data_IF_175899232766
#
_entry.id   IF_175899232766
#
_cell.length_a   1.000
_cell.length_b   1.000
_cell.length_c   1.000
_cell.angle_alpha   90.00
_cell.angle_beta   90.00
_cell.angle_gamma   90.00
#
_symmetry.space_group_name_H-M   'P 1'
#
loop_
_entity.id
_entity.type
_entity.pdbx_description
1 polymer ?
#
# COMPACT_ATOMS: atom_id res chain seq x y z
N UNK A 1 -3.70 13.05 -25.86
CA UNK A 1 -4.25 13.56 -24.58
C UNK A 1 -4.75 12.45 -24.13
N UNK A 2 -4.10 11.99 -23.19
CA UNK A 2 -4.82 11.04 -22.47
C UNK A 2 -5.31 11.57 -20.74
N UNK A 3 -6.96 11.27 -20.69
CA UNK A 3 -7.44 11.81 -19.60
C UNK A 3 -7.52 10.67 -18.80
N UNK A 4 -6.92 10.62 -17.44
CA UNK A 4 -7.18 9.71 -16.42
C UNK A 4 -8.26 10.37 -15.59
N UNK A 5 -9.17 9.53 -14.95
CA UNK A 5 -10.01 9.74 -14.16
C UNK A 5 -10.05 9.31 -12.97
N UNK A 6 -9.78 9.65 -11.34
CA UNK A 6 -10.16 9.04 -10.38
C UNK A 6 -11.43 9.67 -9.79
N UNK A 7 -12.57 8.09 -9.45
CA UNK A 7 -13.33 8.49 -8.44
C UNK A 7 -12.95 8.19 -7.39
N UNK A 8 -13.91 8.95 -6.43
CA UNK A 8 -13.86 8.70 -4.72
C UNK A 8 -15.05 8.34 -4.41
N UNK A 9 -15.97 7.28 -3.97
CA UNK A 9 -16.70 7.19 -3.66
C UNK A 9 -16.41 7.49 -1.68
N UNK A 10 -17.42 8.20 -1.25
CA UNK A 10 -17.99 7.86 0.31
C UNK A 10 -18.69 9.49 0.61
N UNK A 11 -19.86 9.32 0.49
CA UNK A 11 -20.98 10.58 1.91
C UNK A 11 -21.07 11.68 1.79
N UNK A 12 -22.02 12.29 1.48
CA UNK A 12 -22.66 13.29 1.57
C UNK A 12 -21.78 14.61 1.94
N UNK A 13 -21.18 15.62 1.76
CA UNK A 13 -20.74 16.73 1.63
C UNK A 13 -20.21 17.49 0.77
N UNK A 14 -20.84 18.64 0.12
CA UNK A 14 -20.16 18.94 -0.73
C UNK A 14 -18.75 19.75 -1.10
N UNK A 15 -18.06 19.09 -2.07
CA UNK A 15 -16.87 19.83 -1.82
C UNK A 15 -16.25 19.58 -3.70
N UNK A 16 -16.27 20.72 -4.23
CA UNK A 16 -15.42 21.40 -5.69
C UNK A 16 -14.07 20.79 -5.59
N UNK A 17 -13.73 20.66 -7.82
CA UNK A 17 -12.82 19.89 -8.19
C UNK A 17 -12.09 21.16 -9.13
N UNK A 18 -10.77 21.77 -8.54
CA UNK A 18 -10.09 22.45 -9.41
C UNK A 18 -9.42 22.47 -10.05
N UNK A 19 -10.15 22.09 -11.59
CA UNK A 19 -8.94 22.25 -13.19
C UNK A 19 -8.73 23.54 -12.95
N UNK A 20 -7.54 23.72 -13.56
CA UNK A 20 -7.26 25.16 -14.09
C UNK A 20 -8.11 25.95 -15.23
N UNK A 21 -8.98 26.72 -14.36
CA UNK A 21 -9.87 27.35 -15.41
C UNK A 21 -11.33 27.11 -14.74
N UNK A 22 -12.17 27.88 -14.00
CA UNK A 22 -13.42 27.30 -13.28
C UNK A 22 -14.65 27.41 -13.43
N UNK A 23 -15.31 26.51 -12.91
CA UNK A 23 -16.37 25.89 -13.05
C UNK A 23 -17.07 25.80 -11.47
N UNK A 24 -17.76 26.64 -10.81
CA UNK A 24 -18.53 26.45 -9.37
C UNK A 24 -19.81 26.00 -10.07
N UNK A 25 -20.69 24.58 -8.90
CA UNK A 25 -21.90 24.10 -9.31
C UNK A 25 -22.08 23.88 -7.95
N UNK A 26 -23.49 24.53 -7.44
CA UNK A 26 -24.24 24.70 -5.98
C UNK A 26 -25.20 23.66 -6.32
N UNK A 27 -25.60 22.78 -5.54
CA UNK A 27 -26.81 21.65 -5.42
C UNK A 27 -28.04 22.03 -4.02
N UNK A 28 -29.11 21.57 -4.46
CA UNK A 28 -29.84 21.98 -3.22
C UNK A 28 -30.06 20.49 -3.20
N UNK A 29 -30.21 20.84 -1.34
CA UNK A 29 -31.02 19.34 -0.27
C UNK A 29 -32.11 18.74 -0.46
N UNK A 30 -31.97 17.54 -0.79
CA UNK A 30 -33.49 16.93 -0.52
C UNK A 30 -33.35 15.53 0.22
N UNK A 31 -33.68 15.64 1.48
CA UNK A 31 -33.82 14.29 2.33
C UNK A 31 -34.37 13.10 2.08
N UNK A 32 -34.00 11.64 2.33
CA UNK A 32 -34.96 10.75 2.99
C UNK A 32 -34.59 9.47 1.59
N UNK A 33 -34.14 8.55 2.76
CA UNK A 33 -35.04 6.99 3.13
C UNK A 33 -33.78 6.23 3.59
N UNK A 34 -33.94 5.52 4.85
CA UNK A 34 -33.14 4.97 5.39
C UNK A 34 -34.05 3.50 5.41
N UNK A 35 -33.17 2.51 4.88
CA UNK A 35 -33.24 0.36 5.36
C UNK A 35 -32.65 0.16 4.75
N UNK A 36 -31.19 0.03 5.60
CA UNK A 36 -30.76 -1.70 5.73
C UNK A 36 -31.16 -3.12 4.73
N UNK A 37 -29.53 -3.26 4.00
CA UNK A 37 -30.10 -4.79 3.83
C UNK A 37 -28.13 -5.37 4.20
N UNK A 38 -28.26 -6.71 4.91
CA UNK A 38 -26.66 -7.40 5.30
C UNK A 38 -26.80 -8.52 4.51
N UNK A 39 -25.29 -8.40 4.21
CA UNK A 39 -24.11 -9.75 3.98
C UNK A 39 -25.10 -10.93 2.78
N UNK A 40 -24.53 -10.63 1.38
CA UNK A 40 -23.57 -11.87 1.12
C UNK A 40 -22.47 -10.87 -0.21
N UNK A 41 -21.65 -11.85 0.21
CA UNK A 41 -20.52 -11.56 -0.56
C UNK A 41 -20.30 -13.04 -1.79
N UNK A 42 -20.85 -12.18 -3.33
CA UNK A 42 -21.10 -12.73 -4.22
C UNK A 42 -20.34 -11.97 -5.42
N UNK A 43 -18.84 -12.21 -5.61
CA UNK A 43 -18.36 -11.44 -7.27
C UNK A 43 -20.02 -10.98 -8.03
N UNK A 44 -20.49 -9.97 -8.34
CA UNK A 44 -21.20 -9.51 -9.74
C UNK A 44 -20.64 -8.57 -9.89
N UNK A 45 -19.73 -8.08 -11.21
CA UNK A 45 -19.69 -6.74 -11.79
C UNK A 45 -21.04 -5.93 -12.13
N UNK A 46 -21.31 -4.92 -11.02
CA UNK A 46 -22.27 -4.26 -11.24
C UNK A 46 -21.16 -3.30 -11.43
N UNK A 47 -21.33 -3.01 -13.12
CA UNK A 47 -20.92 -1.46 -13.47
C UNK A 47 -21.46 -0.75 -13.38
N UNK A 48 -21.56 0.18 -12.36
CA UNK A 48 -22.44 1.44 -11.99
C UNK A 48 -21.09 2.47 -12.17
N UNK A 49 -21.56 3.13 -13.31
CA UNK A 49 -21.07 4.20 -13.97
C UNK A 49 -21.31 5.26 -13.36
N UNK A 50 -20.31 5.65 -12.60
CA UNK A 50 -20.16 7.00 -11.63
C UNK A 50 -20.80 8.38 -12.38
N UNK A 51 -21.58 8.93 -12.00
CA UNK A 51 -22.36 10.12 -12.90
C UNK A 51 -21.06 10.99 -13.48
N UNK A 52 -19.90 11.47 -12.36
CA UNK A 52 -18.88 12.46 -13.12
C UNK A 52 -18.28 11.44 -13.93
N UNK A 53 -18.28 10.25 -14.83
CA UNK A 53 -17.63 10.14 -15.79
C UNK A 53 -18.28 10.89 -17.33
N UNK A 54 -19.37 10.98 -17.10
CA UNK A 54 -20.00 11.95 -18.30
C UNK A 54 -20.00 13.14 -18.64
N UNK A 55 -19.54 13.57 -17.52
CA UNK A 55 -19.24 15.20 -17.50
C UNK A 55 -17.96 15.36 -18.19
N UNK A 56 -17.16 14.45 -17.28
CA UNK A 56 -15.68 14.68 -18.03
C UNK A 56 -15.30 14.54 -20.03
N UNK A 57 -15.99 13.47 -20.33
CA UNK A 57 -16.21 13.17 -21.48
C UNK A 57 -16.42 14.44 -22.59
N UNK A 58 -17.94 15.16 -21.73
CA UNK A 58 -18.16 16.28 -22.34
C UNK A 58 -16.80 17.39 -22.54
N UNK A 59 -16.04 17.13 -21.15
CA UNK A 59 -15.25 18.14 -21.27
C UNK A 59 -14.06 17.96 -22.14
N UNK A 60 -14.07 16.95 -22.42
CA UNK A 60 -12.51 16.46 -23.57
C UNK A 60 -13.17 16.74 -24.50
N UNK A 61 -14.15 16.35 -25.42
CA UNK A 61 -14.28 16.81 -27.00
C UNK A 61 -14.24 18.20 -27.11
N UNK A 62 -14.62 18.96 -26.37
CA UNK A 62 -15.14 20.47 -26.65
C UNK A 62 -13.56 20.97 -26.54
N UNK A 63 -12.27 20.72 -25.46
CA UNK A 63 -10.96 21.10 -25.45
C UNK A 63 -9.87 20.45 -26.39
N UNK A 64 -10.30 19.45 -27.18
CA UNK A 64 -9.26 18.60 -28.11
C UNK A 64 -9.93 19.05 -29.51
N UNK A 65 -11.22 19.76 -29.60
CA UNK A 65 -11.47 19.80 -31.08
C UNK A 65 -11.73 18.34 -31.87
N UNK A 66 -12.06 17.33 -31.11
CA UNK A 66 -12.13 16.19 -31.24
C UNK A 66 -13.33 15.53 -31.95
N UNK A 67 -13.05 15.45 -33.06
CA UNK A 67 -13.91 14.72 -34.07
C UNK A 67 -15.11 14.01 -33.23
N UNK A 68 -16.31 14.72 -33.45
CA UNK A 68 -17.25 13.85 -32.07
C UNK A 68 -17.88 12.81 -32.61
N UNK A 69 -17.55 12.57 -34.43
CA UNK A 69 -17.81 11.06 -34.74
C UNK A 69 -16.47 9.65 -34.18
N UNK A 70 -15.91 10.27 -33.46
CA UNK A 70 -14.43 9.22 -32.71
C UNK A 70 -15.08 9.33 -31.47
N UNK A 71 -15.30 9.80 -30.79
CA UNK A 71 -15.82 9.74 -29.41
C UNK A 71 -17.22 8.92 -28.95
N UNK A 72 -18.02 9.05 -29.97
CA UNK A 72 -19.31 8.13 -30.08
C UNK A 72 -18.78 6.49 -30.56
N UNK A 73 -17.78 6.30 -30.86
CA UNK A 73 -16.90 4.47 -31.46
C UNK A 73 -16.32 4.07 -30.13
N UNK A 74 -16.34 5.43 -28.80
CA UNK A 74 -15.82 4.84 -27.75
C UNK A 74 -16.36 5.03 -26.05
N UNK A 75 -17.15 5.17 -26.63
CA UNK A 75 -17.80 5.58 -25.01
C UNK A 75 -19.42 5.37 -25.55
N UNK A 76 -19.08 4.73 -26.84
CA UNK A 76 -20.87 3.62 -27.10
C UNK A 76 -21.12 2.56 -25.58
N UNK A 77 -21.88 2.40 -24.69
CA UNK A 77 -22.30 1.26 -23.96
C UNK A 77 -22.64 -0.13 -25.23
N UNK A 78 -22.45 -0.92 -25.09
CA UNK A 78 -23.12 -1.67 -25.87
C UNK A 78 -24.07 -1.95 -25.31
N UNK A 79 -25.16 -1.58 -25.83
CA UNK A 79 -26.61 -1.74 -25.35
C UNK A 79 -27.25 -2.39 -27.12
N UNK A 80 -28.00 -3.12 -26.86
CA UNK A 80 -28.75 -3.76 -27.34
C UNK A 80 -30.13 -3.08 -27.34
N UNK A 81 -29.92 -1.42 -28.13
CA UNK A 81 -30.55 -1.04 -28.76
C UNK A 81 -31.28 0.12 -27.15
N UNK A 82 -31.80 1.47 -27.50
CA UNK A 82 -32.69 2.38 -28.35
C UNK A 82 -32.28 3.66 -28.03
N UNK A 83 -31.29 4.57 -28.53
CA UNK A 83 -32.18 6.11 -28.78
C UNK A 83 -32.61 7.11 -28.07
N UNK A 84 -32.33 7.76 -27.93
CA UNK A 84 -32.24 9.69 -28.37
C UNK A 84 -33.41 10.40 -27.04
N UNK A 85 -33.28 11.96 -27.36
CA UNK A 85 -32.36 12.97 -27.98
C UNK A 85 -32.85 14.44 -27.51
N UNK A 86 -32.06 15.40 -27.60
CA UNK A 86 -32.88 16.64 -27.91
C UNK A 86 -33.44 17.66 -26.78
N UNK A 87 -32.66 18.77 -26.84
CA UNK A 87 -31.61 20.14 -27.07
C UNK A 87 -31.67 20.91 -26.28
N UNK A 88 -30.74 22.31 -26.60
CA UNK A 88 -30.85 23.55 -26.82
C UNK A 88 -31.52 24.71 -25.39
N UNK A 89 -31.09 25.44 -25.22
CA UNK A 89 -30.44 26.54 -25.40
C UNK A 89 -29.61 27.77 -24.30
N UNK A 90 -28.87 28.12 -24.47
CA UNK A 90 -28.29 29.55 -24.54
C UNK A 90 -28.81 30.38 -23.03
N UNK A 91 -28.09 31.51 -22.50
CA UNK A 91 -26.44 32.26 -23.16
C UNK A 91 -26.23 33.34 -21.62
N UNK A 92 -24.97 33.96 -21.87
CA UNK A 92 -24.00 35.29 -20.89
C UNK A 92 -24.46 35.76 -19.74
N UNK A 93 -24.00 36.59 -19.31
CA UNK A 93 -22.71 37.10 -19.25
C UNK A 93 -22.47 37.97 -17.88
N UNK A 94 -20.80 38.16 -17.55
CA UNK A 94 -20.37 38.97 -17.05
C UNK A 94 -19.78 38.92 -15.44
N UNK A 95 -18.86 39.35 -14.98
CA UNK A 95 -18.05 39.86 -13.82
C UNK A 95 -18.30 39.93 -12.83
N UNK A 96 -17.00 39.93 -11.42
CA UNK A 96 -15.74 40.58 -11.40
C UNK A 96 -15.43 40.21 -10.17
N UNK A 97 -13.99 40.31 -9.90
CA UNK A 97 -13.20 40.59 -8.72
C UNK A 97 -13.52 39.75 -7.44
N UNK A 98 -12.34 39.64 -6.50
CA UNK A 98 -11.19 40.22 -6.19
C UNK A 98 -10.73 39.29 -4.98
N UNK A 99 -9.33 38.45 -5.36
CA UNK A 99 -8.39 38.94 -4.08
C UNK A 99 -8.25 38.35 -2.40
N UNK A 100 -7.63 37.67 -2.59
CA UNK A 100 -6.24 38.14 -1.39
C UNK A 100 -6.78 38.00 -0.10
N UNK A 101 -6.03 37.54 1.23
CA UNK A 101 -4.65 37.97 1.20
C UNK A 101 -4.32 35.77 2.38
N UNK A 102 -3.30 35.93 2.57
CA UNK A 102 -2.42 34.80 3.54
C UNK A 102 -2.01 35.64 4.03
N UNK A 103 -1.37 34.81 5.58
CA UNK A 103 -0.78 35.07 6.38
C UNK A 103 0.49 34.05 6.58
N UNK A 104 1.93 34.40 6.70
CA UNK A 104 2.57 33.34 6.93
C UNK A 104 3.05 33.01 8.61
N UNK A 105 3.50 32.65 9.72
CA UNK A 105 4.25 32.56 10.56
C UNK A 105 6.04 31.47 10.73
N UNK A 106 6.83 32.44 10.63
CA UNK A 106 7.78 31.82 10.54
C UNK A 106 8.34 31.22 11.72
N UNK A 107 9.65 30.04 11.52
CA UNK A 107 10.42 29.42 12.18
C UNK A 107 11.36 29.57 13.16
N UNK A 108 12.12 28.54 14.15
CA UNK A 108 13.55 28.81 14.93
C UNK A 108 13.91 27.28 14.80
N UNK A 109 14.85 27.39 14.84
CA UNK A 109 16.61 26.50 15.01
C UNK A 109 16.69 26.31 16.47
N UNK A 110 17.47 25.01 16.12
CA UNK A 110 18.15 24.60 17.29
C UNK A 110 18.93 23.01 17.14
N UNK A 111 19.97 23.17 17.33
CA UNK A 111 21.24 21.95 16.68
C UNK A 111 21.80 21.68 18.10
N UNK A 112 21.70 19.57 17.84
CA UNK A 112 22.78 19.23 18.59
C UNK A 112 23.16 17.94 17.97
N UNK A 113 24.43 17.93 17.80
CA UNK A 113 25.31 16.73 16.73
C UNK A 113 25.50 15.96 17.77
N UNK A 114 24.51 14.42 17.62
CA UNK A 114 24.69 13.17 18.16
C UNK A 114 24.99 12.61 16.72
N UNK A 115 26.14 11.46 16.85
CA UNK A 115 25.99 10.54 15.18
C UNK A 115 24.69 10.04 15.65
N UNK A 116 23.66 10.57 14.52
CA UNK A 116 21.89 10.38 13.90
C UNK A 116 22.19 8.94 14.22
N UNK A 117 21.72 8.66 15.67
CA UNK A 117 20.98 7.09 15.93
C UNK A 117 19.76 6.82 15.28
N UNK A 118 19.87 5.44 14.45
CA UNK A 118 18.88 5.24 13.50
C UNK A 118 17.88 5.28 13.86
N UNK A 119 16.80 6.27 13.46
CA UNK A 119 15.32 6.57 12.84
C UNK A 119 14.78 5.11 13.89
N UNK A 120 13.95 5.11 15.05
CA UNK A 120 13.97 4.28 15.60
C UNK A 120 12.10 4.18 15.75
N UNK A 121 11.06 3.87 15.45
CA UNK A 121 9.90 3.99 15.49
C UNK A 121 9.32 3.85 16.76
N UNK A 122 9.00 5.25 16.86
CA UNK A 122 8.25 5.86 18.91
C UNK A 122 6.47 5.87 18.04
N UNK A 123 6.07 4.67 19.74
CA UNK A 123 4.29 4.75 19.45
C UNK A 123 3.84 5.95 20.32
N UNK A 124 2.45 6.36 19.82
CA UNK A 124 2.03 7.23 20.82
C UNK A 124 1.42 6.60 21.49
N UNK A 125 1.27 7.28 22.76
CA UNK A 125 0.08 6.90 23.46
C UNK A 125 -1.26 6.50 23.15
N UNK A 126 -1.46 5.31 23.70
CA UNK A 126 -2.76 4.88 23.56
C UNK A 126 -3.59 4.07 24.73
N UNK A 127 -4.61 4.65 25.05
CA UNK A 127 -5.45 4.15 26.15
C UNK A 127 -6.18 2.34 25.70
N UNK A 128 -5.72 1.36 26.29
CA UNK A 128 -6.67 0.29 26.14
C UNK A 128 -7.71 0.44 26.51
N UNK A 129 -9.13 0.49 25.76
CA UNK A 129 -10.66 -0.26 26.38
C UNK A 129 -10.25 -1.52 27.11
N UNK A 130 -11.32 -1.65 28.02
CA UNK A 130 -11.22 -3.07 29.12
C UNK A 130 -11.58 -4.09 28.15
N UNK A 131 -12.22 -4.37 26.99
CA UNK A 131 -12.61 -5.42 26.06
C UNK A 131 -11.21 -4.70 25.00
N UNK A 132 -10.31 -5.35 24.70
CA UNK A 132 -9.36 -4.86 23.60
C UNK A 132 -8.43 -5.94 23.03
N UNK A 133 -7.52 -5.31 22.26
CA UNK A 133 -6.03 -6.50 22.46
C UNK A 133 -5.35 -7.01 23.20
N UNK A 134 -5.24 -5.88 24.55
CA UNK A 134 -4.45 -6.91 25.50
C UNK A 134 -5.45 -6.92 26.66
N UNK A 135 -6.47 -7.12 26.36
CA UNK A 135 -7.18 -7.47 27.80
C UNK A 135 -8.67 -8.38 26.87
N UNK A 136 -9.02 -9.38 27.13
CA UNK A 136 -10.13 -10.66 26.66
C UNK A 136 -11.51 -10.05 27.45
N UNK A 137 -12.39 -10.38 26.76
CA UNK A 137 -13.85 -10.48 27.62
C UNK A 137 -13.68 -11.72 28.43
N UNK A 138 -14.88 -11.48 29.35
CA UNK A 138 -14.96 -12.05 30.62
C UNK A 138 -15.10 -13.76 29.93
N UNK A 139 -15.44 -13.94 28.98
CA UNK A 139 -15.91 -15.39 28.72
C UNK A 139 -14.80 -16.12 28.41
N UNK A 140 -13.92 -15.30 27.34
CA UNK A 140 -12.61 -15.89 26.61
C UNK A 140 -11.92 -15.66 28.07
N UNK A 141 -11.32 -14.79 28.79
CA UNK A 141 -10.43 -14.79 29.72
C UNK A 141 -10.35 -15.55 30.88
N UNK A 142 -11.75 -15.94 31.40
CA UNK A 142 -12.05 -17.03 32.51
C UNK A 142 -12.06 -18.40 31.62
N UNK A 143 -11.85 -18.68 30.71
CA UNK A 143 -12.19 -20.01 30.20
C UNK A 143 -10.65 -20.77 30.55
N UNK A 144 -10.64 -21.82 31.37
CA UNK A 144 -9.24 -22.53 31.47
C UNK A 144 -8.96 -23.45 30.34
N UNK A 145 -9.70 -23.74 29.33
CA UNK A 145 -9.68 -24.58 28.25
C UNK A 145 -10.15 -24.44 26.97
N UNK A 146 -9.08 -23.00 27.05
CA UNK A 146 -8.83 -22.56 25.44
C UNK A 146 -8.30 -23.94 24.61
N UNK A 147 -9.13 -24.00 23.31
CA UNK A 147 -8.62 -24.54 21.89
C UNK A 147 -7.33 -23.59 21.47
N UNK A 148 -6.06 -23.89 22.43
CA UNK A 148 -4.94 -23.36 21.16
C UNK A 148 -4.27 -24.15 19.82
N UNK A 149 -4.34 -23.75 18.73
CA UNK A 149 -3.78 -23.99 17.61
C UNK A 149 -2.28 -24.85 18.35
N UNK A 150 -1.77 -25.90 17.33
CA UNK A 150 -0.23 -26.16 17.97
C UNK A 150 0.15 -25.34 16.82
N UNK A 151 1.50 -24.76 17.40
CA UNK A 151 2.54 -23.61 17.03
C UNK A 151 3.21 -24.28 15.66
N UNK A 152 3.24 -23.30 14.84
CA UNK A 152 3.94 -24.05 13.39
C UNK A 152 5.15 -24.27 13.94
N UNK A 153 5.52 -25.66 13.40
CA UNK A 153 7.13 -26.01 13.46
C UNK A 153 8.09 -25.60 12.91
N UNK A 154 9.53 -25.06 13.75
CA UNK A 154 10.30 -24.33 12.76
C UNK A 154 11.13 -25.27 12.00
N UNK A 155 11.69 -25.14 11.39
CA UNK A 155 12.59 -25.53 10.46
C UNK A 155 14.01 -24.57 9.86
N UNK A 156 13.74 -23.35 9.88
CA UNK A 156 14.94 -22.01 9.85
C UNK A 156 15.76 -22.55 10.48
N UNK A 157 16.72 -22.25 10.70
CA UNK A 157 17.90 -21.43 11.33
C UNK A 157 19.11 -20.19 10.60
N UNK A 158 18.99 -19.34 11.47
CA UNK A 158 19.87 -17.73 11.04
C UNK A 158 20.95 -18.60 11.80
N UNK A 159 22.14 -17.49 11.43
CA UNK A 159 23.54 -17.54 11.99
C UNK A 159 24.23 -16.33 11.19
N UNK A 160 24.58 -15.28 12.40
CA UNK A 160 25.15 -14.14 11.66
C UNK A 160 26.49 -13.87 12.07
N UNK A 161 26.91 -13.62 11.24
CA UNK A 161 28.65 -13.56 11.70
C UNK A 161 29.18 -12.36 12.28
N UNK A 162 30.58 -12.32 11.94
CA UNK A 162 31.16 -10.77 13.19
C UNK A 162 30.90 -9.75 11.53
N UNK A 163 31.20 -10.15 10.54
CA UNK A 163 31.34 -9.26 8.94
C UNK A 163 30.16 -8.41 8.86
N UNK A 164 30.54 -7.58 8.40
CA UNK A 164 29.38 -6.54 7.17
C UNK A 164 28.67 -7.24 6.35
N UNK A 165 27.85 -7.25 5.86
CA UNK A 165 27.51 -7.27 4.41
C UNK A 165 27.93 -5.79 3.66
N UNK A 166 28.51 -5.80 2.71
CA UNK A 166 29.21 -5.11 1.86
C UNK A 166 27.74 -4.28 1.43
N UNK A 167 28.21 -3.30 1.36
CA UNK A 167 26.76 -2.25 0.40
C UNK A 167 26.70 -2.59 -0.87
N UNK A 168 27.85 -2.87 -1.52
CA UNK A 168 27.74 -3.84 -2.97
C UNK A 168 27.51 -5.04 -3.32
N UNK A 169 26.70 -5.58 -2.32
CA UNK A 169 26.46 -7.17 -1.87
C UNK A 169 26.58 -8.23 -3.24
N UNK A 170 25.38 -7.27 -4.46
CA UNK A 170 25.35 -7.47 -5.37
C UNK A 170 23.97 -8.57 -5.60
N UNK A 171 23.30 -8.40 -4.24
CA UNK A 171 22.02 -9.54 -4.24
C UNK A 171 20.77 -9.46 -5.20
N UNK A 172 20.30 -10.08 -5.84
CA UNK A 172 18.97 -9.94 -6.75
C UNK A 172 18.11 -9.60 -5.88
N UNK A 173 17.31 -8.85 -6.15
CA UNK A 173 16.17 -8.25 -5.65
C UNK A 173 15.26 -9.14 -5.20
N UNK A 174 15.08 -9.98 -3.77
CA UNK A 174 14.53 -11.21 -3.15
C UNK A 174 14.92 -12.03 -3.62
N UNK A 175 15.72 -12.66 -3.85
CA UNK A 175 16.98 -13.81 -4.62
C UNK A 175 16.37 -14.27 -5.55
N UNK A 176 15.77 -12.92 -6.46
CA UNK A 176 15.52 -13.57 -7.87
C UNK A 176 14.04 -14.37 -8.37
N UNK A 177 13.17 -14.27 -6.93
CA UNK A 177 12.37 -14.90 -6.76
C UNK A 177 11.23 -15.17 -7.77
N UNK A 178 10.64 -15.80 -8.58
CA UNK A 178 9.74 -15.26 -9.65
C UNK A 178 8.49 -14.78 -8.67
N UNK A 179 7.32 -14.07 -9.27
CA UNK A 179 6.34 -13.90 -8.84
C UNK A 179 4.87 -13.86 -9.95
N UNK A 180 3.92 -14.79 -9.31
CA UNK A 180 2.93 -14.76 -10.09
C UNK A 180 2.34 -13.12 -11.28
N UNK A 181 2.35 -13.21 -12.11
CA UNK A 181 1.92 -12.24 -13.06
C UNK A 181 3.26 -11.07 -13.47
N UNK A 182 4.32 -11.21 -12.95
CA UNK A 182 5.29 -10.45 -13.12
C UNK A 182 6.43 -11.71 -13.42
N UNK A 183 6.54 -10.61 -15.01
CA UNK A 183 7.40 -11.61 -15.81
C UNK A 183 8.77 -11.00 -16.22
N UNK A 184 9.34 -9.75 -15.64
CA UNK A 184 10.67 -9.13 -16.02
C UNK A 184 11.62 -8.81 -14.57
N UNK A 185 12.58 -8.88 -14.54
CA UNK A 185 13.32 -8.57 -13.26
C UNK A 185 13.13 -6.41 -12.88
N UNK A 186 13.59 -5.99 -12.29
CA UNK A 186 13.50 -4.93 -11.45
C UNK A 186 14.40 -3.87 -12.51
N UNK A 187 13.82 -2.69 -13.05
CA UNK A 187 14.42 -2.04 -14.18
C UNK A 187 14.66 -0.83 -13.06
N UNK A 188 15.86 -0.11 -13.07
CA UNK A 188 15.87 1.05 -12.52
C UNK A 188 15.73 2.06 -13.88
N UNK A 189 14.31 2.95 -13.21
CA UNK A 189 14.25 4.78 -14.21
C UNK A 189 14.13 5.49 -13.28
N UNK A 190 14.04 6.92 -13.58
CA UNK A 190 14.36 7.79 -13.05
C UNK A 190 13.30 8.88 -12.92
N UNK A 191 12.84 9.78 -11.87
CA UNK A 191 11.85 10.13 -11.81
C UNK A 191 11.93 11.17 -12.28
N UNK A 192 11.18 11.84 -12.88
CA UNK A 192 11.37 13.31 -13.64
C UNK A 192 10.12 14.56 -13.39
N UNK A 193 9.31 13.95 -12.48
CA UNK A 193 8.24 15.14 -11.88
C UNK A 193 7.41 14.61 -10.69
N UNK A 194 6.94 15.38 -9.80
CA UNK A 194 6.01 15.18 -8.97
C UNK A 194 4.72 16.28 -9.07
N UNK A 195 3.65 15.95 -8.83
CA UNK A 195 2.71 17.07 -8.33
C UNK A 195 1.52 17.10 -7.94
N UNK A 196 1.29 17.44 -7.07
CA UNK A 196 -0.18 17.49 -6.11
C UNK A 196 -1.30 17.79 -7.20
N UNK A 197 -2.46 17.11 -7.57
CA UNK A 197 -3.63 17.11 -8.36
C UNK A 197 -4.88 18.03 -7.39
N UNK A 198 -4.54 17.50 -6.49
CA UNK A 198 -5.97 18.35 -5.77
C UNK A 198 -5.24 19.33 -4.38
N UNK A 199 -6.89 19.89 -4.77
CA UNK A 199 -6.51 21.49 -3.20
C UNK A 199 -6.25 21.07 -2.02
N UNK A 200 -5.20 21.23 -1.22
CA UNK A 200 -4.74 21.18 0.35
C UNK A 200 -5.69 20.56 0.87
N UNK A 201 -7.28 20.71 0.75
CA UNK A 201 -8.59 20.39 1.58
C UNK A 201 -8.57 19.22 1.39
N UNK A 202 -8.52 18.58 0.11
CA UNK A 202 -8.88 17.49 0.09
C UNK A 202 -8.95 16.31 0.65
N UNK A 203 -9.26 15.64 1.28
CA UNK A 203 -10.20 14.47 2.12
C UNK A 203 -8.85 13.14 1.58
N UNK A 204 -8.71 12.84 0.31
CA UNK A 204 -7.47 11.99 -0.39
C UNK A 204 -6.41 12.71 -1.34
N UNK A 205 -5.77 13.26 -1.11
CA UNK A 205 -4.93 13.82 -1.77
C UNK A 205 -4.34 12.98 -3.06
N UNK A 206 -4.15 13.28 -4.65
CA UNK A 206 -4.37 12.96 -5.47
C UNK A 206 -3.02 13.54 -5.63
N UNK A 207 -1.58 12.58 -6.23
CA UNK A 207 -0.51 13.28 -6.56
C UNK A 207 0.07 12.82 -7.87
N UNK A 208 0.67 13.06 -8.91
CA UNK A 208 1.17 12.93 -10.00
C UNK A 208 2.73 12.57 -9.78
N UNK A 209 3.03 11.22 -10.52
CA UNK A 209 4.38 10.78 -10.46
C UNK A 209 4.77 10.87 -11.67
N UNK A 210 6.07 11.36 -12.15
CA UNK A 210 5.90 10.83 -13.56
C UNK A 210 7.74 10.45 -13.67
N UNK A 211 7.87 8.92 -14.41
CA UNK A 211 9.17 8.54 -14.36
C UNK A 211 9.60 8.71 -16.25
N UNK A 212 10.56 8.47 -16.35
CA UNK A 212 11.43 8.18 -17.32
C UNK A 212 12.19 7.00 -17.78
N UNK A 213 12.19 6.16 -18.65
CA UNK A 213 12.12 4.70 -18.44
C UNK A 213 13.62 4.74 -19.16
N UNK A 214 14.13 5.40 -19.99
CA UNK A 214 15.69 5.97 -19.88
C UNK A 214 16.15 5.02 -21.51
N UNK A 215 16.62 3.80 -20.88
CA UNK A 215 17.45 3.19 -22.18
C UNK A 215 16.38 1.87 -21.79
N UNK A 216 15.70 1.56 -20.93
CA UNK A 216 14.62 0.62 -21.29
C UNK A 216 13.29 0.98 -21.86
N UNK A 217 13.38 1.85 -22.26
CA UNK A 217 12.14 2.41 -22.91
C UNK A 217 12.20 1.30 -24.24
N UNK A 218 12.90 0.71 -24.50
CA UNK A 218 12.77 -0.25 -25.95
C UNK A 218 11.92 -1.67 -25.34
N UNK A 219 12.33 -2.39 -24.12
CA UNK A 219 12.23 -3.40 -23.68
C UNK A 219 11.06 -3.30 -22.79
N UNK A 220 10.48 -2.11 -22.03
CA UNK A 220 9.47 -1.87 -21.86
C UNK A 220 8.13 -1.04 -22.76
N UNK A 221 7.61 -1.41 -23.65
CA UNK A 221 6.67 -0.94 -24.38
C UNK A 221 5.26 -0.55 -23.10
N UNK A 222 4.62 0.05 -22.81
CA UNK A 222 3.74 -0.44 -22.09
C UNK A 222 2.91 0.52 -23.10
N UNK A 223 1.61 0.19 -22.66
CA UNK A 223 0.42 0.89 -23.32
C UNK A 223 -0.76 1.41 -21.87
N UNK A 224 -1.47 2.45 -22.39
CA UNK A 224 -2.53 3.68 -21.39
C UNK A 224 -3.37 2.47 -20.52
N UNK A 225 -3.14 2.16 -19.55
CA UNK A 225 -3.72 1.02 -18.54
C UNK A 225 -3.43 0.19 -17.80
N UNK A 226 -1.98 -0.23 -18.96
CA UNK A 226 -0.90 -1.47 -18.39
C UNK A 226 -0.17 -0.94 -17.14
N UNK A 227 -0.41 -2.21 -16.19
CA UNK A 227 0.09 -1.86 -14.61
C UNK A 227 1.96 -1.98 -14.63
N UNK A 228 2.63 -0.88 -13.80
CA UNK A 228 3.52 -1.10 -13.30
C UNK A 228 4.14 -1.46 -11.87
N UNK A 229 4.99 -2.04 -11.24
CA UNK A 229 5.03 -2.65 -9.65
C UNK A 229 6.37 -2.20 -9.65
N UNK A 230 5.95 -1.11 -8.59
CA UNK A 230 6.90 -0.39 -7.81
C UNK A 230 7.64 -1.51 -6.66
N UNK A 231 8.87 -0.79 -6.37
CA UNK A 231 9.55 -1.98 -5.69
C UNK A 231 9.92 -0.93 -4.19
N UNK A 232 9.11 -1.34 -3.70
CA UNK A 232 9.05 -0.43 -2.05
C UNK A 232 9.80 -1.06 -1.14
N UNK A 233 10.77 -0.65 -0.59
CA UNK A 233 11.58 -0.70 0.83
C UNK A 233 10.56 -0.58 2.23
N UNK A 234 10.92 -1.37 3.04
CA UNK A 234 9.90 -0.93 4.50
C UNK A 234 10.77 -0.04 5.12
N UNK A 235 10.22 0.86 5.87
CA UNK A 235 10.37 2.29 6.19
C UNK A 235 11.67 1.96 7.33
N UNK A 236 12.78 2.41 7.50
CA UNK A 236 14.24 2.18 8.49
C UNK A 236 13.54 1.91 9.72
N UNK A 237 12.27 3.44 10.14
CA UNK A 237 11.99 3.24 11.67
C UNK A 237 11.36 1.72 11.69
N UNK A 238 10.37 1.28 11.17
CA UNK A 238 9.99 0.18 11.53
C UNK A 238 10.74 -1.34 11.47
N UNK A 239 11.55 -1.12 10.34
CA UNK A 239 12.39 -2.15 10.48
C UNK A 239 13.46 -2.31 11.66
N UNK A 240 14.25 -0.95 12.42
CA UNK A 240 15.25 -0.70 13.08
C UNK A 240 14.02 -1.02 14.80
N UNK A 241 12.46 -0.66 14.57
CA UNK A 241 12.15 -0.92 15.98
C UNK A 241 11.75 -3.08 15.92
N UNK A 242 11.83 -3.55 14.45
CA UNK A 242 11.72 -4.69 14.83
C UNK A 242 13.08 -5.72 15.04
N UNK A 243 13.96 -4.62 14.49
CA UNK A 243 15.43 -5.47 15.04
C UNK A 243 15.70 -5.54 16.54
N UNK A 244 15.70 -4.15 16.84
CA UNK A 244 15.82 -3.94 18.52
C UNK A 244 15.06 -5.00 19.09
N UNK A 245 13.57 -4.91 18.76
CA UNK A 245 12.56 -5.77 19.66
C UNK A 245 13.07 -7.65 20.00
N UNK A 246 13.91 -7.85 18.58
CA UNK A 246 14.95 -8.93 18.95
C UNK A 246 15.91 -9.22 19.51
N UNK A 247 16.49 -7.87 19.87
CA UNK A 247 17.91 -8.08 20.28
C UNK A 247 19.09 -7.87 19.11
N UNK A 248 18.54 -7.47 18.12
CA UNK A 248 19.18 -7.90 16.85
C UNK A 248 19.65 -6.55 16.15
N UNK A 249 19.72 -5.32 16.47
CA UNK A 249 19.78 -4.36 16.20
C UNK A 249 21.20 -3.96 15.46
N UNK A 250 21.75 -4.06 17.18
CA UNK A 250 23.61 -3.39 16.72
C UNK A 250 24.53 -4.06 16.03
N UNK A 251 23.35 -5.70 15.43
CA UNK A 251 23.91 -6.95 14.57
C UNK A 251 23.39 -7.15 13.05
N UNK A 252 22.70 -6.22 12.80
CA UNK A 252 21.30 -6.37 11.71
C UNK A 252 22.29 -6.04 10.29
N UNK A 253 23.44 -5.37 10.60
CA UNK A 253 23.76 -5.00 8.87
C UNK A 253 24.86 -6.41 8.93
N UNK A 254 25.32 -7.22 9.58
CA UNK A 254 26.08 -8.56 9.61
C UNK A 254 25.40 -9.42 8.37
N UNK A 255 26.61 -10.10 8.16
CA UNK A 255 26.10 -11.18 7.36
C UNK A 255 25.30 -12.31 8.25
N UNK A 256 24.22 -12.84 7.56
CA UNK A 256 23.14 -13.64 8.05
C UNK A 256 23.21 -14.78 6.94
N UNK A 257 23.83 -15.68 7.10
CA UNK A 257 23.34 -17.27 6.33
C UNK A 257 22.08 -17.71 6.87
N UNK A 258 20.70 -17.95 5.98
CA UNK A 258 19.82 -19.05 6.41
C UNK A 258 19.79 -20.08 6.04
N UNK A 259 19.50 -21.00 6.97
CA UNK A 259 19.52 -22.52 6.67
C UNK A 259 18.14 -23.24 6.92
N UNK A 260 18.06 -24.57 6.18
CA UNK A 260 16.89 -25.18 7.10
C UNK A 260 18.09 -25.91 8.38
N UNK A 261 16.88 -25.75 9.26
CA UNK A 261 17.40 -26.99 10.59
C UNK A 261 17.62 -28.23 10.55
N UNK A 262 18.77 -28.70 10.66
CA UNK A 262 19.39 -30.44 10.43
C UNK A 262 18.05 -31.23 11.82
N UNK A 263 18.01 -30.88 12.19
CA UNK A 263 16.77 -31.10 13.51
C UNK A 263 15.70 -31.17 13.23
N UNK A 264 14.78 -30.51 11.98
CA UNK A 264 13.49 -30.49 11.79
C UNK A 264 12.58 -31.48 11.70
N UNK A 265 11.45 -31.17 12.10
CA UNK A 265 10.80 -32.95 11.61
C UNK A 265 10.06 -32.13 10.98
N UNK A 266 9.78 -31.04 9.71
CA UNK A 266 9.28 -30.75 9.45
C UNK A 266 9.15 -31.44 8.31
N UNK A 267 8.32 -32.01 7.11
CA UNK A 267 8.03 -32.45 5.91
C UNK A 267 8.58 -31.32 4.98
N UNK A 268 9.37 -31.59 4.19
CA UNK A 268 10.18 -31.27 3.27
C UNK A 268 10.62 -29.70 2.93
N UNK A 269 10.88 -29.15 4.42
CA UNK A 269 11.55 -28.14 4.47
C UNK A 269 12.41 -27.10 3.76
N UNK A 270 11.78 -26.36 3.05
CA UNK A 270 12.04 -25.30 2.04
C UNK A 270 12.69 -23.65 2.68
N UNK A 271 13.77 -23.16 2.17
CA UNK A 271 14.01 -21.80 2.41
C UNK A 271 13.34 -21.21 1.47
N UNK A 272 12.11 -20.05 1.83
CA UNK A 272 10.97 -19.71 0.99
C UNK A 272 11.89 -18.92 -0.07
N UNK A 273 11.59 -18.84 -1.27
CA UNK A 273 12.03 -18.41 -2.48
C UNK A 273 12.36 -16.78 -2.64
N UNK A 274 12.14 -16.06 -2.14
CA UNK A 274 12.28 -14.88 -1.93
C UNK A 274 13.42 -14.77 -0.38
N UNK A 275 13.72 -15.29 0.29
CA UNK A 275 14.83 -15.36 0.77
C UNK A 275 16.10 -15.51 0.54
N UNK A 276 17.03 -14.76 0.47
CA UNK A 276 18.00 -15.37 0.07
C UNK A 276 18.93 -15.95 1.39
N UNK A 277 19.82 -17.11 0.80
CA UNK A 277 20.43 -17.87 1.74
C UNK A 277 21.47 -17.02 2.54
N UNK A 278 22.07 -16.30 1.85
CA UNK A 278 23.00 -14.80 2.60
C UNK A 278 22.75 -14.05 2.45
N UNK A 279 22.51 -12.76 3.39
CA UNK A 279 22.10 -11.52 3.61
C UNK A 279 22.48 -10.95 5.06
N UNK A 280 21.48 -10.02 4.95
CA UNK A 280 21.93 -9.26 6.78
C UNK A 280 20.20 -9.08 6.85
N UNK A 281 19.94 -9.51 8.33
CA UNK A 281 18.79 -9.05 8.82
C UNK A 281 17.94 -8.04 8.29
N UNK A 282 18.58 -6.79 8.35
CA UNK A 282 18.72 -5.81 7.75
C UNK A 282 17.68 -5.86 6.47
N UNK A 283 18.99 -6.15 5.56
CA UNK A 283 18.21 -6.46 4.35
C UNK A 283 16.61 -6.99 4.18
N UNK A 284 16.39 -8.32 4.75
CA UNK A 284 15.36 -9.27 4.80
C UNK A 284 14.00 -8.59 5.21
N UNK A 285 14.16 -7.76 6.15
CA UNK A 285 13.27 -7.14 6.87
C UNK A 285 13.06 -5.81 6.18
N UNK A 286 13.60 -5.00 5.78
CA UNK A 286 13.90 -3.65 4.62
C UNK A 286 13.24 -4.45 2.81
N UNK A 287 13.50 -5.83 2.62
CA UNK A 287 13.47 -5.42 0.63
C UNK A 287 12.36 -7.05 0.51
N UNK A 288 12.37 -8.00 1.72
CA UNK A 288 11.78 -9.26 1.71
C UNK A 288 10.74 -9.63 1.82
N UNK A 289 10.72 -9.16 3.28
CA UNK A 289 9.35 -9.50 4.07
C UNK A 289 8.47 -8.48 4.67
N UNK A 290 7.12 -8.44 4.27
CA UNK A 290 6.08 -7.46 4.39
C UNK A 290 5.92 -7.55 6.72
N UNK A 291 6.21 -6.30 6.65
CA UNK A 291 5.87 -6.33 8.10
C UNK A 291 4.69 -5.61 8.69
N UNK A 292 4.07 -5.20 7.45
CA UNK A 292 2.64 -4.42 7.87
C UNK A 292 1.80 -4.97 7.61
N UNK A 293 1.78 -5.99 7.13
CA UNK A 293 0.78 -7.12 7.20
C UNK A 293 0.08 -7.75 8.39
N UNK A 294 -1.14 -7.41 8.19
CA UNK A 294 -1.70 -7.40 9.64
C UNK A 294 -1.22 -9.32 9.60
N UNK A 295 -0.43 -9.58 10.99
CA UNK A 295 -0.07 -10.85 11.55
C UNK A 295 -1.53 -12.00 11.27
N UNK A 296 -1.41 -12.83 10.84
CA UNK A 296 -2.33 -14.31 11.08
C UNK A 296 -2.47 -14.85 12.52
N UNK A 297 -2.90 -15.52 12.82
CA UNK A 297 -3.11 -16.08 14.20
C UNK A 297 -2.08 -17.65 13.89
N UNK A 298 -1.51 -18.08 13.02
CA UNK A 298 0.01 -18.92 13.44
C UNK A 298 1.69 -17.59 13.67
N UNK A 299 1.26 -16.28 13.20
CA UNK A 299 2.26 -15.76 13.56
C UNK A 299 2.21 -15.25 14.86
N UNK A 300 0.82 -15.02 15.76
CA UNK A 300 0.60 -14.47 17.10
C UNK A 300 0.43 -15.57 17.78
N UNK A 301 0.51 -17.05 17.92
CA UNK A 301 0.74 -18.06 18.22
C UNK A 301 2.36 -18.76 18.36
N UNK A 302 3.07 -17.89 17.52
CA UNK A 302 4.51 -18.42 17.67
C UNK A 302 5.04 -17.08 18.33
N UNK A 303 4.20 -16.12 18.37
CA UNK A 303 5.22 -14.39 19.53
C UNK A 303 4.76 -14.86 20.39
N UNK A 304 3.77 -15.66 20.94
CA UNK A 304 2.91 -16.40 22.29
C UNK A 304 4.19 -17.23 23.40
N UNK A 305 5.38 -17.95 22.42
CA UNK A 305 6.28 -18.53 23.04
C UNK A 305 7.73 -17.52 23.45
N UNK A 306 7.82 -16.52 22.75
CA UNK A 306 8.76 -15.17 23.09
C UNK A 306 8.02 -14.45 24.00
N UNK A 307 7.08 -14.67 24.79
CA UNK A 307 6.70 -14.20 25.97
C UNK A 307 7.02 -14.46 27.30
N UNK A 308 7.48 -13.35 27.65
CA UNK A 308 8.40 -13.25 28.69
C UNK A 308 7.24 -13.39 30.30
N UNK A 309 6.26 -12.26 29.94
CA UNK A 309 4.91 -12.17 30.42
C UNK A 309 4.12 -13.48 30.49
N UNK A 310 3.64 -14.05 31.75
CA UNK A 310 2.43 -14.76 31.44
C UNK A 310 1.35 -14.34 31.30
N UNK A 311 1.11 -12.83 31.80
CA UNK A 311 -0.24 -12.49 30.84
C UNK A 311 -0.53 -11.85 29.49
N UNK A 312 0.52 -11.44 29.22
CA UNK A 312 0.85 -11.58 27.85
C UNK A 312 0.78 -12.55 26.90
N UNK A 313 1.52 -13.42 27.35
CA UNK A 313 1.48 -14.76 26.22
C UNK A 313 -0.20 -15.47 26.93
N UNK A 314 -0.47 -15.20 27.93
CA UNK A 314 -2.54 -15.80 27.90
C UNK A 314 -3.14 -15.49 27.34
N UNK A 315 -2.71 -13.67 26.61
CA UNK A 315 -3.79 -12.87 25.77
C UNK A 315 -3.26 -13.52 24.26
N UNK A 316 -1.82 -13.60 23.83
CA UNK A 316 -1.65 -13.83 22.31
C UNK A 316 -2.36 -15.97 22.54
N UNK A 317 -2.30 -16.31 23.33
CA UNK A 317 -2.83 -17.56 23.01
C UNK A 317 -4.57 -17.81 23.00
N UNK A 318 -5.07 -16.43 24.13
CA UNK A 318 -6.61 -16.69 23.97
C UNK A 318 -6.56 -15.92 21.99
N UNK A 319 -6.30 -14.75 22.32
CA UNK A 319 -6.12 -14.64 20.33
C UNK A 319 -5.96 -15.41 19.35
N UNK A 320 -5.54 -16.36 19.92
CA UNK A 320 -5.07 -17.58 19.12
C UNK A 320 -5.96 -18.79 19.23
N UNK A 321 -7.00 -19.09 20.32
CA UNK A 321 -8.03 -19.87 20.75
C UNK A 321 -8.95 -19.32 19.47
N UNK A 322 -9.64 -21.13 19.38
CA UNK A 322 -10.79 -20.98 18.79
C UNK A 322 -12.22 -20.29 19.52
N UNK A 323 -12.09 -20.22 20.72
CA UNK A 323 -12.64 -19.23 21.43
C UNK A 323 -12.62 -17.46 21.50
N UNK A 324 -11.09 -17.18 21.19
CA UNK A 324 -10.87 -16.03 20.75
C UNK A 324 -10.84 -15.17 19.28
N UNK A 325 -11.84 -16.74 18.32
CA UNK A 325 -11.70 -15.88 16.97
C UNK A 325 -11.90 -14.77 16.63
N UNK A 326 -13.60 -14.46 17.26
CA UNK A 326 -14.28 -12.42 17.20
C UNK A 326 -13.00 -11.80 17.65
N UNK A 327 -12.53 -12.02 18.86
CA UNK A 327 -11.53 -11.24 19.06
C UNK A 327 -10.50 -10.48 18.43
N UNK A 328 -9.73 -11.73 18.43
CA UNK A 328 -8.62 -11.47 16.57
C UNK A 328 -9.39 -10.99 15.63
N UNK A 329 -10.46 -11.33 15.04
CA UNK A 329 -11.26 -10.01 14.07
C UNK A 329 -11.46 -8.64 14.13
N UNK A 330 -11.72 -8.75 15.63
CA UNK A 330 -12.54 -7.48 16.02
C UNK A 330 -11.08 -6.43 16.42
N UNK A 331 -9.82 -6.98 17.31
CA UNK A 331 -8.65 -6.25 17.12
C UNK A 331 -7.44 -6.24 16.86
N UNK A 332 -7.28 -7.16 15.51
CA UNK A 332 -6.53 -7.34 14.86
C UNK A 332 -6.33 -7.36 13.30
N UNK A 333 -7.44 -8.06 13.30
CA UNK A 333 -7.57 -7.90 11.66
C UNK A 333 -8.34 -7.37 11.19
N UNK A 334 -10.06 -6.32 11.45
CA UNK A 334 -10.11 -5.32 11.31
C UNK A 334 -9.64 -4.02 11.31
N UNK A 335 -8.91 -3.76 12.41
CA UNK A 335 -8.27 -2.66 12.56
C UNK A 335 -6.94 -2.40 11.61
N UNK A 336 -6.11 -3.78 11.09
CA UNK A 336 -4.95 -4.03 9.92
C UNK A 336 -3.85 -3.69 11.24
N UNK A 337 -3.48 -3.91 12.12
CA UNK A 337 -2.49 -4.15 12.94
C UNK A 337 -1.37 -4.49 12.30
N UNK A 338 -0.27 -4.33 12.54
CA UNK A 338 0.96 -4.16 11.44
C UNK A 338 2.07 -5.02 13.12
N UNK A 339 2.61 -5.97 12.65
CA UNK A 339 3.25 -6.59 13.50
C UNK A 339 4.35 -5.86 14.34
N UNK A 340 4.49 -4.17 13.88
CA UNK A 340 5.27 -3.42 15.42
C UNK A 340 4.18 -2.91 15.98
N UNK A 341 2.61 -2.65 15.63
CA UNK A 341 1.45 -2.26 16.67
C UNK A 341 1.58 -3.59 17.24
N UNK A 342 1.49 -4.88 17.38
CA UNK A 342 1.47 -6.28 18.09
C UNK A 342 2.64 -6.07 19.50
N UNK A 343 3.81 -5.58 18.85
CA UNK A 343 5.25 -5.54 19.25
C UNK A 343 4.92 -4.00 20.59
N UNK A 344 4.22 -3.62 20.06
CA UNK A 344 3.96 -2.10 21.16
C UNK A 344 2.95 -2.62 22.33
N UNK A 345 2.34 -3.62 21.92
CA UNK A 345 1.11 -3.68 22.56
C UNK A 345 1.50 -4.84 24.01
N UNK A 346 2.27 -5.97 23.52
CA UNK A 346 2.83 -7.08 24.14
C UNK A 346 4.68 -6.77 24.43
N UNK A 347 4.57 -6.17 25.12
CA UNK A 347 6.34 -5.14 25.47
C UNK A 347 7.65 -6.80 25.63
N UNK A 348 6.75 -7.73 26.54
CA UNK A 348 7.40 -8.59 26.91
C UNK A 348 7.66 -9.57 26.09
N UNK A 349 6.67 -9.49 24.63
CA UNK A 349 7.46 -10.55 23.39
C UNK A 349 8.29 -10.11 22.71
N UNK A 350 9.30 -11.42 22.81
CA UNK A 350 11.32 -10.93 22.06
C UNK A 350 11.15 -12.06 20.83
N UNK A 351 10.31 -11.91 19.56
CA UNK A 351 10.31 -13.38 18.73
C UNK A 351 12.06 -13.47 18.23
N UNK A 352 11.99 -14.61 17.86
CA UNK A 352 13.45 -15.19 17.30
C UNK A 352 13.38 -14.17 16.11
N UNK A 353 14.20 -14.44 14.91
CA UNK A 353 14.56 -13.92 13.62
C UNK A 353 14.10 -15.09 12.80
N UNK A 354 14.79 -16.04 13.15
CA UNK A 354 14.11 -17.31 12.45
C UNK A 354 12.62 -17.64 12.04
N UNK A 355 11.76 -17.67 13.67
CA UNK A 355 10.37 -16.85 13.14
C UNK A 355 10.00 -16.52 13.13
N UNK A 356 10.23 -15.23 12.43
CA UNK A 356 9.87 -13.97 11.84
C UNK A 356 9.98 -14.34 10.08
N UNK A 357 10.97 -15.10 10.15
CA UNK A 357 11.63 -15.17 8.61
C UNK A 357 10.74 -16.28 7.55
N UNK A 358 10.44 -17.10 9.12
CA UNK A 358 9.75 -18.41 8.33
C UNK A 358 8.41 -17.78 8.25
N UNK A 359 7.67 -17.13 9.24
CA UNK A 359 6.40 -16.76 9.04
C UNK A 359 5.88 -15.57 8.37
N UNK A 360 6.28 -14.30 8.06
CA UNK A 360 5.93 -13.59 7.19
C UNK A 360 6.10 -13.43 6.01
N UNK A 361 5.07 -12.98 5.27
CA UNK A 361 5.53 -12.92 4.22
C UNK A 361 5.99 -12.61 3.47
N UNK A 362 6.28 -12.66 1.97
CA UNK A 362 7.19 -11.88 1.03
C UNK A 362 6.16 -10.23 1.11
N UNK A 363 7.16 -9.33 0.63
CA UNK A 363 6.63 -8.06 0.44
C UNK A 363 6.86 -8.46 -1.10
N UNK A 364 5.24 -7.61 -1.47
CA UNK A 364 4.80 -7.75 -2.75
C UNK A 364 5.01 -5.98 -3.37
N UNK A 365 5.79 -5.82 -4.59
CA UNK A 365 5.56 -4.72 -4.99
C UNK A 365 4.46 -4.07 -5.46
N UNK A 366 4.10 -2.97 -5.81
CA UNK A 366 2.62 -2.55 -5.51
C UNK A 366 2.07 -1.93 -6.72
N UNK A 367 1.31 -2.36 -7.86
CA UNK A 367 0.78 -1.99 -8.93
C UNK A 367 0.26 -0.82 -9.30
N UNK A 368 0.46 0.19 -9.82
CA UNK A 368 -0.10 1.47 -10.31
C UNK A 368 -0.15 1.40 -12.10
N UNK A 369 -1.45 2.00 -12.23
CA UNK A 369 -1.93 2.33 -14.07
C UNK A 369 -0.87 3.06 -14.43
N UNK A 370 -0.42 3.09 -15.98
CA UNK A 370 -0.05 3.91 -16.59
C UNK A 370 -1.06 4.87 -17.03
N UNK A 371 -1.38 6.20 -16.59
CA UNK A 371 -1.78 7.45 -17.04
C UNK A 371 -1.53 8.14 -18.32
N UNK A 372 -0.56 7.85 -18.97
CA UNK A 372 0.09 8.49 -20.14
C UNK A 372 -0.05 7.88 -21.47
N UNK A 373 -0.52 8.32 -22.73
CA UNK A 373 -0.09 7.69 -23.83
C UNK A 373 1.46 7.63 -23.88
N UNK A 374 1.48 6.34 -25.36
CA UNK A 374 2.98 5.88 -24.98
C UNK A 374 3.78 6.69 -25.19
N UNK A 375 4.95 6.51 -24.50
CA UNK A 375 6.46 7.41 -24.92
C UNK A 375 7.36 6.97 -23.58
N UNK A 376 8.29 7.86 -23.56
CA UNK A 376 9.72 7.07 -22.47
C UNK A 376 9.33 7.86 -21.57
N UNK A 377 8.40 8.48 -20.96
CA UNK A 377 8.13 8.91 -19.94
C UNK A 377 6.73 8.78 -19.75
N UNK A 378 6.41 8.40 -18.27
CA UNK A 378 5.42 7.41 -18.10
C UNK A 378 4.98 8.12 -17.11
N UNK A 379 3.62 8.57 -16.67
CA UNK A 379 2.55 8.97 -15.83
C UNK A 379 1.96 7.99 -14.76
N UNK A 380 1.97 7.91 -13.51
CA UNK A 380 1.10 7.89 -12.24
C UNK A 380 0.07 8.67 -11.61
N UNK A 381 -0.76 7.92 -11.25
CA UNK A 381 -1.40 8.92 -10.59
C UNK A 381 -2.12 8.28 -9.50
N UNK A 382 -1.86 8.59 -7.88
CA UNK A 382 -1.77 8.31 -6.51
C UNK A 382 -3.07 8.92 -5.94
N UNK A 383 -3.46 8.27 -5.21
CA UNK A 383 -4.35 8.44 -3.73
C UNK A 383 -3.55 8.21 -2.68
N UNK A 384 -3.05 9.02 -1.84
CA UNK A 384 -2.48 8.64 -0.57
C UNK A 384 -3.42 8.11 0.36
N UNK A 385 -2.73 7.27 1.25
CA UNK A 385 -3.83 6.42 1.81
C UNK A 385 -3.30 6.66 3.28
N UNK A 386 -4.15 6.83 4.59
CA UNK A 386 -3.74 7.48 5.70
C UNK A 386 -4.39 6.61 6.75
N UNK A 387 -3.78 6.10 7.52
CA UNK A 387 -4.00 5.48 9.02
C UNK A 387 -3.88 5.86 9.94
N UNK A 388 -4.83 6.27 10.95
CA UNK A 388 -4.89 7.53 12.41
C UNK A 388 -3.96 6.11 13.09
N UNK A 389 -3.25 6.70 14.21
CA UNK A 389 -2.98 5.74 15.66
C UNK A 389 -4.08 5.62 16.59
N UNK A 390 -5.39 5.12 15.82
CA UNK A 390 -6.55 4.58 16.67
C UNK A 390 -6.80 2.79 16.67
N UNK A 391 -7.83 2.51 17.07
CA UNK A 391 -8.21 0.74 17.10
C UNK A 391 -7.42 0.13 17.32
N UNK A 392 -5.94 0.57 18.29
CA UNK A 392 -4.68 -0.21 18.75
C UNK A 392 -3.73 -0.21 17.71
N UNK A 393 -3.84 1.13 16.92
CA UNK A 393 -2.94 1.23 16.01
C UNK A 393 -1.88 2.16 16.99
N UNK A 394 -0.79 1.76 17.19
CA UNK A 394 0.33 2.43 17.91
C UNK A 394 1.10 3.57 17.39
N UNK A 395 0.79 4.07 16.30
CA UNK A 395 1.29 5.30 15.77
C UNK A 395 1.03 5.89 13.87
N UNK A 396 0.64 6.73 13.92
CA UNK A 396 0.28 6.86 12.51
C UNK A 396 1.24 6.82 10.94
N UNK A 397 0.14 6.27 10.22
CA UNK A 397 1.38 5.83 9.45
C UNK A 397 0.48 6.15 7.69
N UNK A 398 1.02 6.30 6.82
CA UNK A 398 0.46 6.47 5.24
C UNK A 398 0.54 4.81 4.85
N UNK A 399 -0.04 4.03 3.84
CA UNK A 399 0.11 2.91 3.03
C UNK A 399 1.61 3.32 2.72
N UNK A 400 2.19 1.81 2.56
CA UNK A 400 3.82 1.35 2.07
C UNK A 400 4.13 2.40 0.91
N UNK A 401 4.13 1.79 -0.05
CA UNK A 401 4.00 2.41 -1.29
C UNK A 401 3.46 3.55 -1.36
N UNK A 402 2.62 4.34 -0.95
CA UNK A 402 2.40 5.45 -1.62
C UNK A 402 2.78 6.64 -0.89
N UNK A 403 3.20 6.34 0.71
CA UNK A 403 4.05 7.33 1.54
C UNK A 403 5.64 6.69 0.66
N UNK A 404 5.75 5.88 0.62
CA UNK A 404 7.62 6.02 -0.65
C UNK A 404 7.30 6.87 -1.80
N UNK A 405 6.45 6.61 -2.42
CA UNK A 405 6.16 7.54 -3.56
C UNK A 405 6.26 9.23 -3.79
N UNK A 406 5.66 9.55 -2.32
CA UNK A 406 5.11 10.83 -1.90
C UNK A 406 6.66 10.79 -1.34
N UNK A 407 7.60 10.47 -0.78
CA UNK A 407 9.04 11.26 -0.56
C UNK A 407 9.85 11.56 -1.86
N UNK A 408 9.08 10.65 -2.88
CA UNK A 408 9.96 10.55 -4.07
C UNK A 408 10.63 12.22 -4.86
N UNK A 409 11.70 12.35 -4.80
CA UNK A 409 12.66 13.61 -5.70
C UNK A 409 12.63 13.49 -7.41
N UNK A 410 12.19 14.60 -7.88
CA UNK A 410 12.68 14.67 -9.33
C UNK A 410 14.55 14.42 -8.93
N UNK A 411 14.80 13.45 -9.99
CA UNK A 411 16.54 13.17 -9.75
C UNK A 411 16.36 11.44 -9.33
N UNK A 412 15.50 11.08 -8.59
CA UNK A 412 15.75 10.05 -7.55
C UNK A 412 15.65 8.73 -8.95
N UNK A 413 16.33 7.68 -8.55
CA UNK A 413 16.72 6.30 -9.10
C UNK A 413 15.98 5.21 -8.59
N UNK A 414 14.11 4.74 -8.98
CA UNK A 414 14.05 3.67 -8.82
C UNK A 414 13.52 2.44 -9.13
N UNK A 415 13.05 1.67 -8.85
CA UNK A 415 12.92 0.32 -9.50
C UNK A 415 11.22 -0.29 -9.73
N UNK A 416 10.93 -0.29 -11.13
CA UNK A 416 10.18 -0.79 -11.77
C UNK A 416 9.82 -2.09 -11.98
N UNK A 417 8.93 -2.48 -11.86
CA UNK A 417 8.72 -4.25 -12.76
C UNK A 417 7.20 -4.05 -13.42
N UNK A 418 7.50 -4.23 -14.58
CA UNK A 418 6.69 -4.38 -15.90
C UNK A 418 6.02 -5.61 -16.01
N UNK A 419 4.62 -5.68 -15.61
CA UNK A 419 3.62 -6.93 -16.05
C UNK A 419 3.46 -7.81 -17.65
N UNK A 420 4.60 -7.93 -18.25
CA UNK A 420 4.23 -8.27 -19.61
C UNK A 420 3.20 -9.10 -20.26
N UNK A 421 1.88 -8.56 -20.13
CA UNK A 421 0.96 -9.78 -20.55
C UNK A 421 1.25 -10.17 -22.45
N UNK A 422 1.18 -11.24 -21.58
CA UNK A 422 1.61 -11.61 -22.95
C UNK A 422 0.72 -11.60 -24.25
N UNK A 423 1.57 -11.54 -25.02
CA UNK A 423 1.60 -11.08 -26.37
C UNK A 423 0.54 -12.12 -27.04
N UNK A 424 -0.79 -12.43 -27.10
CA UNK A 424 -1.92 -13.11 -27.48
C UNK A 424 -3.05 -11.58 -28.06
N UNK A 425 -2.64 -11.27 -28.93
CA UNK A 425 -3.71 -10.42 -30.28
C UNK A 425 -4.00 -9.45 -29.59
N UNK A 426 -2.99 -8.34 -29.15
CA UNK A 426 -3.76 -7.21 -29.23
C UNK A 426 -3.67 -6.57 -30.52
N UNK A 427 -4.10 -7.62 -31.87
CA UNK A 427 -4.24 -6.48 -32.48
C UNK A 427 -5.45 -5.83 -33.00
N UNK A 428 -6.91 -5.48 -31.72
CA UNK A 428 -7.59 -4.86 -31.89
C UNK A 428 -7.85 -3.23 -31.51
N UNK A 429 -6.85 -3.04 -30.87
CA UNK A 429 -6.87 -1.68 -30.50
C UNK A 429 -6.12 -0.76 -30.68
N UNK A 430 -5.28 -0.71 -31.84
CA UNK A 430 -4.62 0.10 -31.82
C UNK A 430 -4.74 1.14 -33.64
N UNK A 431 -5.83 1.28 -34.21
CA UNK A 431 -6.52 1.85 -34.98
C UNK A 431 -6.97 2.85 -35.17
N UNK A 432 -6.00 4.28 -34.00
CA UNK A 432 -6.82 5.20 -33.94
C UNK A 432 -5.77 6.16 -33.56
N UNK A 433 -4.72 6.25 -34.22
CA UNK A 433 -3.31 7.16 -33.86
C UNK A 433 -2.43 7.55 -35.13
N UNK A 434 -2.97 6.36 -36.04
CA UNK A 434 -2.28 7.12 -37.56
C UNK A 434 -3.42 7.91 -38.52
N UNK A 435 -3.94 8.99 -38.27
CA UNK A 435 -4.62 9.61 -39.14
C UNK A 435 -4.42 11.05 -38.37
#
# INVERSE_FOLDING_TARGET
>A
MCLVVVGDHVGQTSKSFRISERIHLSYPTSSGIISVFQSIFICSLELVVEPWIEELFKALVKRFDLDVSVLSRLTTKVEIAQKREVEEADSKNQSAAAEKEIEEVDGKKGSIDQEPSEPILSPHPYEYPDVSLIRGNAKVSSDPSLRVPVAPQEYLVCSVSHEKLDVNHGLSWQNGAKMVGIASVPYNVTVVGTALLTDADAVKPKHELVVDLGEHYSVLPYEPGDAFYFVVPNPAPEVNFILDRMGMLAIADQVCTVSVNPSTEKINPTIPPHVPPKSSLRHLFTYCLDIRRTPGRPILRALAEGAKDEQEKRRLLELTSAQGFTEFNDFVRQPGLSLADILFAFPSVRPSPDRLIELLPRLIPRSYSASSCRGRRVRFIYSVMNFTAENGRRYARNGLATDWLLGLKVGDTIQVVFELFGIKDKSFLCHCCDT
#
